data_IF_728851863819
#
_entry.id   IF_728851863819
#
_cell.length_a   1.000
_cell.length_b   1.000
_cell.length_c   1.000
_cell.angle_alpha   90.00
_cell.angle_beta   90.00
_cell.angle_gamma   90.00
#
_symmetry.space_group_name_H-M   'P 1'
#
loop_
_entity.id
_entity.type
_entity.pdbx_description
1 polymer ?
#
# COMPACT_ATOMS: atom_id res chain seq x y z
N UNK A 1 38.81 49.42 -38.45
CA UNK A 1 38.34 48.67 -38.95
C UNK A 1 38.32 47.39 -38.35
N UNK A 2 37.34 46.89 -37.29
CA UNK A 2 37.80 45.68 -36.08
C UNK A 2 36.76 44.68 -37.21
N UNK A 3 37.33 43.43 -37.59
CA UNK A 3 36.86 42.45 -37.75
C UNK A 3 36.13 41.58 -36.34
N UNK A 4 34.70 41.45 -36.41
CA UNK A 4 34.36 40.27 -35.37
C UNK A 4 34.83 38.94 -35.06
N UNK A 5 35.17 38.85 -34.49
CA UNK A 5 35.89 37.16 -33.79
C UNK A 5 34.93 35.74 -34.61
N UNK A 6 35.55 35.00 -35.24
CA UNK A 6 34.46 33.98 -36.04
C UNK A 6 34.21 32.96 -34.66
N UNK A 7 32.67 33.41 -34.62
CA UNK A 7 32.41 32.19 -34.03
C UNK A 7 32.70 30.54 -34.67
N UNK A 8 33.36 29.78 -34.59
CA UNK A 8 33.55 28.40 -34.74
C UNK A 8 32.65 27.37 -34.89
N UNK A 9 31.80 27.36 -35.87
CA UNK A 9 30.50 26.63 -36.05
C UNK A 9 30.67 25.26 -35.65
N UNK A 10 31.41 24.76 -35.20
CA UNK A 10 32.36 23.56 -34.50
C UNK A 10 31.63 24.02 -32.73
N UNK A 11 31.99 25.26 -32.29
CA UNK A 11 31.44 25.37 -31.07
C UNK A 11 29.80 25.27 -30.74
N UNK A 12 29.40 26.05 -31.77
CA UNK A 12 27.71 26.60 -31.54
C UNK A 12 27.06 25.12 -31.76
N UNK A 13 27.80 23.95 -32.60
CA UNK A 13 27.11 22.93 -33.06
C UNK A 13 27.29 21.51 -31.49
N UNK A 14 28.68 21.87 -30.90
CA UNK A 14 28.72 20.96 -29.71
C UNK A 14 27.89 21.53 -28.59
N UNK A 15 27.43 23.29 -28.40
CA UNK A 15 26.61 23.81 -27.18
C UNK A 15 25.33 23.18 -27.75
N UNK A 16 24.46 22.94 -28.85
CA UNK A 16 23.38 22.79 -29.19
C UNK A 16 23.68 21.05 -28.72
N UNK A 17 24.45 20.20 -29.40
CA UNK A 17 23.87 18.69 -28.92
C UNK A 17 24.35 18.91 -27.61
N UNK A 18 24.60 19.25 -26.41
CA UNK A 18 24.90 19.38 -25.45
C UNK A 18 23.67 19.72 -24.52
N UNK A 19 22.59 20.84 -25.00
CA UNK A 19 22.31 21.33 -24.83
C UNK A 19 20.58 20.10 -24.99
N UNK A 20 20.62 19.36 -26.32
CA UNK A 20 19.60 18.53 -26.84
C UNK A 20 19.80 17.11 -25.53
N UNK A 21 21.05 16.87 -24.96
CA UNK A 21 21.59 15.92 -24.16
C UNK A 21 20.69 15.85 -22.96
N UNK A 22 20.64 16.91 -22.75
CA UNK A 22 19.92 17.99 -21.41
C UNK A 22 18.51 17.99 -21.24
N UNK A 23 18.01 17.51 -22.15
CA UNK A 23 16.74 17.39 -22.50
C UNK A 23 16.24 16.50 -22.46
N UNK A 24 16.95 15.43 -21.99
CA UNK A 24 16.70 13.61 -22.63
C UNK A 24 15.35 13.65 -21.20
N UNK A 25 14.22 13.27 -21.21
CA UNK A 25 13.30 13.11 -20.00
C UNK A 25 13.87 11.81 -19.22
N UNK A 26 14.72 11.88 -18.29
CA UNK A 26 15.28 11.20 -17.02
C UNK A 26 13.72 10.11 -17.26
N UNK A 27 14.46 8.77 -17.85
CA UNK A 27 13.64 7.73 -17.93
C UNK A 27 13.92 6.98 -15.97
N UNK A 28 12.38 7.20 -16.15
CA UNK A 28 12.33 6.78 -14.22
C UNK A 28 12.03 5.20 -14.48
N UNK A 29 12.95 4.78 -13.95
CA UNK A 29 12.91 3.18 -13.80
C UNK A 29 11.69 2.82 -13.45
N UNK A 30 11.64 1.63 -14.24
CA UNK A 30 9.88 0.89 -13.64
C UNK A 30 10.31 0.52 -12.33
N UNK A 31 9.02 0.66 -11.47
CA UNK A 31 8.72 0.15 -9.82
C UNK A 31 8.40 -1.20 -10.30
N UNK A 32 8.80 -2.11 -9.32
CA UNK A 32 8.44 -3.41 -9.24
C UNK A 32 8.78 -4.07 -7.96
N UNK A 33 7.63 -4.07 -7.25
CA UNK A 33 7.23 -5.18 -5.59
C UNK A 33 6.52 -6.66 -6.16
N UNK A 34 6.47 -7.12 -5.04
CA UNK A 34 5.83 -8.07 -4.91
C UNK A 34 4.86 -8.07 -3.87
N UNK A 35 3.97 -8.78 -4.16
CA UNK A 35 2.39 -8.51 -3.13
C UNK A 35 2.26 -9.38 -1.89
N UNK A 36 0.97 -9.24 -1.37
CA UNK A 36 1.23 -10.30 -0.58
C UNK A 36 1.02 -11.87 -0.75
N UNK A 37 0.05 -12.13 -2.05
CA UNK A 37 -0.37 -13.04 -3.01
C UNK A 37 0.96 -13.35 -3.47
N UNK A 38 1.98 -13.25 -3.62
CA UNK A 38 3.42 -13.50 -4.41
C UNK A 38 3.61 -12.96 -6.02
N UNK A 39 2.23 -12.01 -6.24
CA UNK A 39 2.57 -11.65 -7.56
C UNK A 39 3.12 -10.38 -7.87
N UNK A 40 4.24 -10.18 -8.78
CA UNK A 40 4.82 -9.09 -9.52
C UNK A 40 3.59 -8.10 -9.68
N UNK A 41 4.09 -6.98 -9.10
CA UNK A 41 3.24 -5.40 -9.78
C UNK A 41 4.18 -5.48 -10.05
N UNK A 42 4.15 -4.52 -11.41
CA UNK A 42 5.06 -3.34 -12.23
C UNK A 42 4.12 -2.58 -12.48
N UNK A 43 5.11 -1.46 -12.28
CA UNK A 43 4.54 0.20 -12.72
C UNK A 43 5.66 0.50 -13.57
N UNK A 44 5.08 1.61 -14.74
CA UNK A 44 6.30 2.07 -15.67
C UNK A 44 6.54 3.07 -14.99
N UNK A 45 6.10 3.77 -13.77
CA UNK A 45 6.87 5.30 -13.31
C UNK A 45 5.53 4.93 -11.96
N UNK A 46 5.99 5.76 -10.95
CA UNK A 46 5.06 6.00 -9.32
C UNK A 46 3.46 6.13 -9.49
N UNK A 47 2.66 5.24 -9.04
CA UNK A 47 1.65 5.45 -9.33
C UNK A 47 0.71 6.94 -8.47
N UNK A 48 -0.13 7.50 -9.35
CA UNK A 48 -0.38 8.23 -8.76
C UNK A 48 -1.77 8.71 -8.76
N UNK A 49 -2.72 7.52 -9.17
CA UNK A 49 -4.15 7.37 -9.28
C UNK A 49 -4.26 6.24 -8.57
N UNK A 50 -4.51 5.97 -7.41
CA UNK A 50 -4.67 5.01 -6.59
C UNK A 50 -6.18 5.37 -6.29
N UNK A 51 -6.82 3.51 -5.98
CA UNK A 51 -7.44 3.52 -5.52
C UNK A 51 -7.79 2.06 -4.33
N UNK A 52 -8.07 2.42 -2.89
CA UNK A 52 -8.13 1.68 -1.91
C UNK A 52 -9.01 1.16 -1.29
N UNK A 53 -9.17 -0.45 -1.88
CA UNK A 53 -10.36 -1.17 -1.60
C UNK A 53 -10.19 -1.67 -0.54
N UNK A 54 -10.18 -1.11 1.08
CA UNK A 54 -10.00 -1.39 1.83
C UNK A 54 -9.50 -0.73 3.36
N UNK A 55 -10.42 -0.31 4.59
CA UNK A 55 -10.15 0.85 5.24
C UNK A 55 -8.28 0.72 5.80
N UNK A 56 -7.79 -0.40 5.92
CA UNK A 56 -6.56 -0.62 6.52
C UNK A 56 -5.54 0.01 5.45
N UNK A 57 -5.47 -0.41 4.01
CA UNK A 57 -5.00 0.06 2.86
C UNK A 57 -5.16 1.68 3.23
N UNK A 58 -6.32 2.29 2.82
CA UNK A 58 -5.74 3.93 3.32
C UNK A 58 -4.98 4.54 4.43
N UNK A 59 -5.41 3.89 5.23
CA UNK A 59 -4.12 4.10 6.66
C UNK A 59 -2.64 3.93 6.29
N UNK A 60 -2.39 3.04 5.57
CA UNK A 60 -1.11 2.47 5.31
C UNK A 60 -0.93 3.61 4.10
N UNK A 61 -1.94 3.99 3.30
CA UNK A 61 -1.15 4.74 1.84
C UNK A 61 -0.69 5.86 2.51
N UNK A 62 -1.64 6.44 3.55
CA UNK A 62 -1.49 7.90 4.03
C UNK A 62 -0.12 7.48 4.73
N UNK A 63 -0.51 6.68 5.93
CA UNK A 63 1.40 6.65 6.80
C UNK A 63 2.70 6.84 5.94
N UNK A 64 2.53 5.89 4.40
CA UNK A 64 3.46 6.06 3.08
C UNK A 64 3.77 6.96 2.35
N UNK A 65 3.34 7.89 2.95
CA UNK A 65 2.89 9.78 2.32
C UNK A 65 2.24 9.51 0.72
N UNK A 66 1.69 8.36 0.70
CA UNK A 66 0.28 9.16 -0.69
C UNK A 66 -0.75 9.09 -0.36
N UNK A 67 -1.39 9.61 0.83
CA UNK A 67 -3.02 10.13 1.02
C UNK A 67 -3.23 10.61 -0.12
N UNK A 68 -2.38 11.99 -0.69
CA UNK A 68 -3.04 12.43 -1.94
C UNK A 68 -3.05 12.37 -3.24
N UNK A 69 -2.48 10.88 -3.07
CA UNK A 69 -3.02 10.25 -4.83
C UNK A 69 -4.32 9.19 -4.51
N UNK A 70 -4.78 9.40 -3.35
CA UNK A 70 -5.88 8.13 -3.31
C UNK A 70 -7.28 8.83 -3.95
N UNK A 71 -7.55 8.11 -5.03
CA UNK A 71 -8.54 9.00 -5.86
C UNK A 71 -10.16 8.52 -5.12
N UNK A 72 -9.88 7.10 -5.01
CA UNK A 72 -11.20 6.75 -4.38
C UNK A 72 -10.70 5.47 -3.07
N UNK A 73 -11.58 5.42 -2.39
CA UNK A 73 -11.56 4.46 -1.08
C UNK A 73 -12.94 4.00 -0.88
N UNK A 74 -12.92 2.38 0.06
CA UNK A 74 -13.55 1.48 0.29
C UNK A 74 -14.55 2.03 1.54
N UNK A 75 -15.96 2.32 1.68
CA UNK A 75 -16.87 2.77 3.06
C UNK A 75 -15.53 2.47 4.10
N UNK A 76 -16.03 3.28 5.20
CA UNK A 76 -15.49 3.13 6.43
C UNK A 76 -14.02 3.15 6.34
N UNK A 77 -13.13 3.93 5.12
CA UNK A 77 -12.41 4.50 5.46
C UNK A 77 -11.84 5.91 5.86
N UNK A 78 -11.84 6.38 7.37
CA UNK A 78 -12.48 7.47 7.64
C UNK A 78 -10.83 7.83 8.54
N UNK A 79 -10.07 7.26 8.63
CA UNK A 79 -8.99 7.79 9.32
C UNK A 79 -7.54 7.58 8.05
N UNK A 80 -6.47 8.73 8.32
CA UNK A 80 -6.75 9.81 8.86
C UNK A 80 -8.25 10.91 8.54
N UNK A 81 -8.27 12.29 8.94
CA UNK A 81 -9.28 12.84 8.86
C UNK A 81 -9.38 13.52 7.27
N UNK A 82 -8.24 13.31 7.00
CA UNK A 82 -8.28 13.78 5.17
C UNK A 82 -9.12 12.61 4.54
N UNK A 83 -9.00 10.93 4.92
CA UNK A 83 -9.12 10.03 4.51
C UNK A 83 -10.76 10.23 4.13
N UNK A 84 -11.95 11.07 4.91
CA UNK A 84 -13.13 11.24 4.72
C UNK A 84 -13.66 12.04 3.64
N UNK A 85 -12.82 12.39 2.97
CA UNK A 85 -12.95 13.74 1.48
C UNK A 85 -12.69 12.19 0.36
N UNK A 86 -12.16 11.81 0.39
CA UNK A 86 -11.87 10.74 -0.71
C UNK A 86 -13.10 10.06 -1.30
N UNK A 87 -13.76 10.15 -2.70
CA UNK A 87 -14.55 9.91 -2.83
C UNK A 87 -15.03 8.12 -2.68
N UNK A 88 -15.46 7.72 -2.32
CA UNK A 88 -16.33 6.50 -2.06
C UNK A 88 -16.73 5.76 -3.32
N UNK A 89 -16.11 4.10 -3.35
CA UNK A 89 -16.30 3.37 -4.27
C UNK A 89 -17.27 2.15 -3.99
N UNK A 90 -17.68 1.74 -2.71
CA UNK A 90 -18.41 1.10 -2.12
C UNK A 90 -18.13 0.46 -1.07
N UNK A 91 -18.38 -1.03 -0.86
CA UNK A 91 -18.18 -1.86 0.18
C UNK A 91 -17.59 -3.35 -0.38
N UNK A 92 -17.84 -3.93 0.82
CA UNK A 92 -17.14 -5.39 1.02
C UNK A 92 -18.40 -6.46 0.21
N UNK A 93 -19.49 -5.78 0.39
CA UNK A 93 -20.87 -6.45 -0.23
C UNK A 93 -21.03 -5.84 -1.83
N UNK A 94 -20.47 -4.53 -2.16
CA UNK A 94 -20.87 -4.08 -3.15
C UNK A 94 -20.04 -2.74 -3.71
N UNK A 95 -19.07 -3.24 -4.90
CA UNK A 95 -18.28 -2.34 -5.04
C UNK A 95 -19.01 -1.97 -6.77
N UNK A 96 -18.73 -0.30 -6.67
CA UNK A 96 -19.20 0.82 -7.72
C UNK A 96 -18.28 0.29 -9.03
N UNK A 97 -18.51 -0.44 -9.36
CA UNK A 97 -17.51 -0.56 -10.75
C UNK A 97 -17.51 0.45 -11.90
N UNK A 98 -18.55 1.07 -12.32
CA UNK A 98 -18.39 2.27 -13.16
C UNK A 98 -17.72 3.46 -12.59
N UNK A 99 -17.61 4.06 -11.27
CA UNK A 99 -17.06 4.66 -10.48
C UNK A 99 -15.86 4.59 -10.27
N UNK A 100 -15.50 3.34 -10.11
CA UNK A 100 -14.07 2.72 -10.38
C UNK A 100 -13.20 3.13 -11.62
N UNK A 101 -13.59 2.83 -12.47
CA UNK A 101 -13.56 3.43 -13.70
C UNK A 101 -13.40 4.88 -13.92
N UNK A 102 -14.36 5.89 -13.59
CA UNK A 102 -14.56 7.17 -13.93
C UNK A 102 -13.41 7.42 -13.28
N UNK A 103 -12.69 7.08 -12.05
CA UNK A 103 -11.84 7.76 -11.39
C UNK A 103 -10.45 7.72 -12.05
N UNK A 104 -10.42 6.81 -12.95
CA UNK A 104 -9.37 6.29 -14.07
C UNK A 104 -7.72 6.36 -13.15
N UNK A 105 -8.00 4.85 -12.28
CA UNK A 105 -6.97 4.72 -11.72
C UNK A 105 -5.71 4.12 -12.35
N UNK A 106 -4.47 4.26 -11.66
CA UNK A 106 -3.58 3.41 -12.21
C UNK A 106 -2.59 2.64 -11.26
N UNK A 107 -3.06 2.46 -9.98
CA UNK A 107 -3.12 0.98 -9.51
C UNK A 107 -4.12 1.02 -8.65
N UNK A 108 -5.14 -0.06 -8.19
CA UNK A 108 -5.79 -0.72 -7.10
C UNK A 108 -4.90 -1.26 -6.38
N UNK A 109 -5.53 -1.55 -5.17
CA UNK A 109 -4.86 -1.96 -3.69
C UNK A 109 -5.47 -2.71 -3.16
N UNK A 110 -5.80 -3.93 -3.03
CA UNK A 110 -7.12 -5.33 -2.79
C UNK A 110 -6.78 -5.83 -1.61
N UNK A 111 -7.92 -5.61 -0.45
CA UNK A 111 -7.71 -6.74 0.57
C UNK A 111 -8.40 -8.00 -0.12
N UNK A 112 -7.42 -9.04 0.00
CA UNK A 112 -7.63 -10.43 -0.72
C UNK A 112 -8.43 -11.15 -0.05
N UNK A 113 -8.34 -11.50 1.03
CA UNK A 113 -9.79 -11.81 2.18
C UNK A 113 -10.89 -11.37 2.32
N UNK A 114 -10.92 -9.95 1.98
CA UNK A 114 -11.75 -9.18 1.89
C UNK A 114 -13.16 -8.91 1.00
N UNK A 115 -12.49 -9.55 -0.43
CA UNK A 115 -13.59 -9.51 -1.45
C UNK A 115 -13.50 -10.83 -1.93
N UNK A 116 -15.00 -11.12 -2.20
CA UNK A 116 -15.35 -12.30 -3.30
C UNK A 116 -14.20 -12.58 -4.34
N UNK A 117 -14.02 -13.64 -4.99
CA UNK A 117 -13.60 -14.17 -5.99
C UNK A 117 -13.96 -13.14 -7.19
N UNK A 118 -15.25 -13.26 -7.02
CA UNK A 118 -16.25 -12.61 -8.37
C UNK A 118 -15.76 -10.98 -7.92
N UNK A 119 -15.32 -10.59 -7.30
CA UNK A 119 -15.16 -8.91 -7.32
C UNK A 119 -13.52 -8.74 -7.42
N UNK A 120 -12.67 -9.72 -7.49
CA UNK A 120 -11.35 -9.76 -7.76
C UNK A 120 -11.22 -10.18 -8.82
N UNK A 121 -11.87 -11.03 -9.77
CA UNK A 121 -11.91 -10.73 -10.84
C UNK A 121 -12.51 -9.74 -11.61
N UNK A 122 -13.82 -9.54 -11.17
CA UNK A 122 -13.42 -8.35 -12.16
C UNK A 122 -12.89 -7.29 -11.68
N UNK A 123 -11.74 -7.23 -10.65
CA UNK A 123 -11.44 -5.57 -10.51
C UNK A 123 -9.77 -6.18 -11.59
N UNK A 124 -9.76 -7.43 -11.78
CA UNK A 124 -8.56 -7.49 -12.57
C UNK A 124 -9.10 -7.51 -13.75
N UNK A 125 -10.54 -7.98 -14.75
CA UNK A 125 -10.99 -7.12 -15.96
C UNK A 125 -10.70 -5.56 -16.27
N UNK A 126 -10.15 -5.25 -15.34
CA UNK A 126 -10.21 -3.30 -15.78
C UNK A 126 -8.74 -3.37 -16.35
N UNK A 127 -8.00 -4.37 -16.46
CA UNK A 127 -6.53 -4.18 -17.28
C UNK A 127 -5.81 -2.92 -16.31
N UNK A 128 -5.89 -2.94 -14.61
CA UNK A 128 -5.59 -1.95 -14.19
C UNK A 128 -4.06 -2.67 -13.20
N UNK A 129 -2.96 -2.30 -13.14
CA UNK A 129 -2.35 -3.04 -12.03
C UNK A 129 -3.34 -3.24 -10.41
N UNK A 130 -2.32 -4.44 -10.09
CA UNK A 130 -3.50 -4.77 -8.92
C UNK A 130 -2.19 -5.14 -7.44
N UNK A 131 -2.57 -4.51 -6.78
CA UNK A 131 -1.41 -4.94 -5.60
C UNK A 131 -2.72 -5.76 -4.22
N UNK A 132 -2.41 -6.82 -4.40
CA UNK A 132 -3.31 -7.88 -3.43
C UNK A 132 -2.60 -7.18 -1.74
N UNK A 133 -3.45 -6.74 -0.91
CA UNK A 133 -2.84 -6.63 0.57
C UNK A 133 -3.36 -7.82 1.68
N UNK A 134 -2.57 -8.77 2.03
CA UNK A 134 -2.80 -9.42 2.94
C UNK A 134 -2.27 -10.00 4.42
N UNK A 135 -1.68 -8.73 5.25
CA UNK A 135 -1.08 -8.87 6.26
C UNK A 135 -1.81 -9.70 6.88
N UNK A 136 -0.92 -10.44 7.76
CA UNK A 136 -1.06 -11.93 8.57
C UNK A 136 -0.19 -11.30 9.67
N UNK A 137 0.74 -10.49 9.98
CA UNK A 137 1.71 -10.70 11.39
C UNK A 137 1.60 -9.14 11.48
N UNK A 138 2.03 -8.95 12.61
CA UNK A 138 2.07 -7.58 12.75
C UNK A 138 3.22 -6.68 12.22
N UNK A 139 4.72 -7.40 11.97
CA UNK A 139 5.62 -7.09 10.61
C UNK A 139 4.80 -6.68 9.14
N UNK A 140 4.44 -7.43 8.84
CA UNK A 140 3.58 -7.05 7.61
C UNK A 140 2.95 -5.74 7.42
N UNK A 141 3.00 -4.91 8.25
CA UNK A 141 2.17 -3.69 8.21
C UNK A 141 3.22 -2.84 8.00
N UNK A 142 4.57 -3.56 8.49
CA UNK A 142 5.86 -2.20 8.32
C UNK A 142 6.67 -2.91 6.68
N UNK A 143 5.87 -4.31 6.15
CA UNK A 143 6.47 -4.47 4.66
C UNK A 143 5.67 -4.09 3.85
N UNK A 144 4.24 -3.74 4.37
CA UNK A 144 3.64 -2.98 3.42
C UNK A 144 4.09 -1.60 3.25
N UNK A 145 4.03 -1.26 4.11
CA UNK A 145 4.54 0.42 3.99
C UNK A 145 5.86 0.70 3.04
N UNK A 146 6.71 -0.46 3.19
CA UNK A 146 7.87 0.08 2.90
C UNK A 146 7.23 -0.57 1.17
N UNK A 147 6.57 -1.39 0.66
CA UNK A 147 6.24 -1.89 -0.92
C UNK A 147 5.27 -0.78 -1.12
N UNK A 148 4.22 -0.14 -0.43
CA UNK A 148 3.61 1.09 -1.22
C UNK A 148 4.51 2.66 -1.10
N UNK A 149 5.86 2.48 -0.62
CA UNK A 149 6.80 3.85 -0.55
C UNK A 149 7.65 3.42 -2.03
N UNK A 150 7.47 2.08 -2.44
CA UNK A 150 8.26 2.04 -3.78
C UNK A 150 7.04 2.35 -4.64
N UNK A 151 5.73 1.47 -4.74
CA UNK A 151 4.92 2.00 -5.69
C UNK A 151 4.50 3.32 -5.72
N UNK A 152 4.74 4.19 -4.40
CA UNK A 152 4.64 5.88 -4.98
C UNK A 152 5.64 6.88 -5.21
N UNK A 153 6.72 5.84 -5.08
CA UNK A 153 7.97 6.75 -4.93
C UNK A 153 8.26 7.82 -3.59
N UNK A 154 8.01 7.05 -2.69
CA UNK A 154 7.93 7.83 -1.37
C UNK A 154 8.57 7.34 -0.20
N UNK A 155 9.57 6.77 -0.26
CA UNK A 155 10.32 5.69 0.09
C UNK A 155 11.04 6.06 1.35
N UNK A 156 11.47 7.07 1.51
CA UNK A 156 11.86 7.78 2.53
C UNK A 156 10.73 8.12 3.79
N UNK A 157 9.64 8.83 3.44
CA UNK A 157 8.42 8.57 4.80
C UNK A 157 7.87 7.21 4.85
N UNK A 158 8.28 6.24 4.30
CA UNK A 158 7.46 5.00 4.25
C UNK A 158 8.54 4.02 5.03
N UNK A 159 9.88 4.83 4.54
CA UNK A 159 10.59 3.81 5.70
C UNK A 159 10.59 4.49 6.94
N UNK A 160 10.55 5.50 7.05
CA UNK A 160 10.33 6.37 8.59
C UNK A 160 8.98 5.82 9.39
N UNK A 161 7.87 5.48 8.26
CA UNK A 161 6.52 5.02 8.98
C UNK A 161 6.89 3.55 9.65
N UNK A 162 7.60 2.55 8.71
CA UNK A 162 7.87 1.06 9.12
C UNK A 162 8.45 0.96 10.28
N UNK A 163 9.91 1.99 10.51
CA UNK A 163 10.79 2.09 11.30
C UNK A 163 9.74 2.56 12.69
N UNK A 164 9.31 3.41 12.80
CA UNK A 164 8.18 3.92 13.97
C UNK A 164 7.71 3.13 14.26
N UNK A 165 6.54 2.38 13.40
CA UNK A 165 5.99 1.42 13.95
C UNK A 165 6.33 0.07 14.44
N UNK A 166 8.19 -0.76 13.63
CA UNK A 166 8.55 -1.82 14.73
C UNK A 166 8.75 -1.32 15.25
N UNK A 167 9.19 -0.25 15.76
CA UNK A 167 9.42 0.38 17.49
C UNK A 167 8.93 0.25 18.48
N UNK A 168 7.42 0.58 17.88
CA UNK A 168 6.43 0.87 18.87
C UNK A 168 5.83 -0.18 18.89
N UNK A 169 5.97 -1.51 18.43
CA UNK A 169 5.70 -3.20 18.06
C UNK A 169 6.98 -3.64 19.73
N UNK A 170 8.40 -3.14 19.40
CA UNK A 170 9.07 -4.01 19.99
C UNK A 170 9.08 -3.30 21.24
N UNK A 171 8.87 -2.04 21.57
CA UNK A 171 8.40 -1.29 23.03
C UNK A 171 7.18 -2.10 23.23
N UNK A 172 6.04 -2.43 22.71
CA UNK A 172 5.22 -3.07 23.58
C UNK A 172 5.33 -4.37 24.10
N UNK A 173 6.11 -5.26 23.41
CA UNK A 173 6.12 -6.75 23.58
C UNK A 173 7.55 -6.80 24.35
N UNK A 174 8.50 -5.69 24.64
CA UNK A 174 9.05 -5.23 26.17
C UNK A 174 8.46 -5.87 27.14
N UNK A 175 7.46 -4.51 27.24
CA UNK A 175 6.43 -4.27 28.04
C UNK A 175 5.44 -5.65 28.70
N UNK A 176 5.24 -6.75 27.70
CA UNK A 176 4.45 -7.18 28.19
C UNK A 176 5.22 -9.09 28.13
N UNK A 177 6.73 -9.28 28.11
CA UNK A 177 6.99 -10.28 27.82
C UNK A 177 7.49 -10.98 29.28
N UNK A 178 7.06 -10.17 30.39
CA UNK A 178 7.83 -10.84 31.92
C UNK A 178 6.13 -10.70 32.53
N UNK A 179 5.09 -11.25 31.67
CA UNK A 179 3.64 -11.11 32.22
C UNK A 179 3.11 -12.76 31.73
N UNK A 180 2.16 -13.32 32.70
CA UNK A 180 1.63 -14.84 32.94
C UNK A 180 0.76 -14.75 31.67
N UNK A 181 1.31 -16.04 30.52
CA UNK A 181 0.67 -15.81 29.77
C UNK A 181 -1.38 -16.16 29.77
N UNK A 182 -2.32 -15.21 29.65
CA UNK A 182 -3.46 -14.94 29.57
C UNK A 182 -3.92 -15.82 28.06
N UNK A 183 -5.16 -17.34 28.53
CA UNK A 183 -6.29 -17.89 27.36
C UNK A 183 -6.93 -17.00 27.08
N UNK A 184 -7.01 -16.20 25.57
CA UNK A 184 -8.13 -15.74 24.74
C UNK A 184 -8.77 -16.41 23.56
N UNK A 185 -9.97 -15.77 24.01
CA UNK A 185 -11.25 -15.96 23.23
C UNK A 185 -10.91 -15.10 22.42
N UNK A 186 -11.08 -14.77 21.22
CA UNK A 186 -11.41 -13.65 20.65
C UNK A 186 -12.55 -13.90 19.63
N UNK A 187 -13.81 -13.16 19.51
CA UNK A 187 -14.70 -13.55 19.08
C UNK A 187 -15.25 -11.91 17.67
N UNK A 188 -15.52 -12.94 16.36
CA UNK A 188 -15.96 -11.91 15.88
C UNK A 188 -17.24 -11.79 15.33
N UNK A 189 -17.77 -12.59 15.28
CA UNK A 189 -19.57 -12.66 15.12
C UNK A 189 -19.93 -13.21 16.07
N UNK A 190 -21.43 -13.24 16.91
CA UNK A 190 -22.05 -13.70 17.26
C UNK A 190 -23.06 -15.11 16.82
N UNK A 191 -23.56 -14.80 15.81
CA UNK A 191 -24.61 -15.66 15.48
C UNK A 191 -24.22 -16.18 13.45
N UNK A 192 -23.75 -17.09 13.17
CA UNK A 192 -23.55 -17.99 14.15
C UNK A 192 -21.98 -17.62 14.50
N UNK A 193 -21.40 -18.13 16.04
CA UNK A 193 -20.15 -17.57 16.44
C UNK A 193 -19.10 -18.29 15.22
N UNK A 194 -17.93 -17.03 15.24
CA UNK A 194 -16.59 -16.79 14.40
C UNK A 194 -16.02 -16.28 15.02
N UNK A 195 -14.46 -17.28 15.20
CA UNK A 195 -13.07 -16.64 15.46
C UNK A 195 -12.21 -16.85 14.55
N UNK A 196 -11.17 -16.54 15.10
CA UNK A 196 -9.93 -16.55 14.01
C UNK A 196 -9.09 -17.59 14.45
N UNK A 197 -8.09 -18.29 13.62
CA UNK A 197 -7.06 -18.87 13.95
C UNK A 197 -5.94 -18.32 13.77
N UNK A 198 -4.65 -19.11 14.61
CA UNK A 198 -3.34 -18.38 14.97
C UNK A 198 -2.68 -17.80 13.75
N UNK A 199 -3.03 -17.95 12.42
CA UNK A 199 -2.17 -17.26 11.25
C UNK A 199 -2.98 -16.25 11.08
N UNK A 200 -3.67 -15.27 12.08
CA UNK A 200 -4.71 -14.17 11.70
C UNK A 200 -3.99 -13.06 12.71
N UNK A 201 -3.12 -12.15 11.98
CA UNK A 201 -2.84 -10.80 12.05
C UNK A 201 -3.02 -10.27 14.18
N UNK A 202 -4.63 -10.74 14.32
CA UNK A 202 -5.17 -10.64 15.74
C UNK A 202 -4.30 -11.84 16.28
N UNK A 203 -4.16 -12.57 16.45
CA UNK A 203 -3.38 -13.46 17.46
C UNK A 203 -2.60 -13.44 17.24
N UNK A 204 -1.58 -13.08 16.38
CA UNK A 204 0.11 -12.16 16.43
C UNK A 204 -0.18 -11.53 18.00
N UNK A 205 -0.94 -10.17 17.48
CA UNK A 205 -1.17 -9.05 18.36
C UNK A 205 -1.59 -9.66 19.95
N UNK A 206 -2.33 -10.72 19.72
CA UNK A 206 -2.16 -11.05 20.84
C UNK A 206 -1.20 -12.00 21.47
N UNK A 207 -0.85 -12.53 21.37
CA UNK A 207 0.82 -13.17 21.83
C UNK A 207 2.06 -11.80 21.51
N UNK A 208 1.36 -10.72 21.22
CA UNK A 208 2.20 -9.63 21.65
C UNK A 208 1.99 -8.84 22.98
N UNK A 209 0.76 -9.29 23.33
CA UNK A 209 0.40 -8.66 24.25
C UNK A 209 0.38 -9.58 25.68
N UNK A 210 1.07 -10.97 25.23
CA UNK A 210 1.50 -12.22 26.13
C UNK A 210 0.19 -12.85 26.26
N UNK A 211 -0.90 -13.05 25.37
CA UNK A 211 -1.75 -13.74 25.20
C UNK A 211 -1.87 -15.13 24.19
N UNK A 212 -2.83 -16.01 24.53
CA UNK A 212 -2.35 -17.55 23.62
C UNK A 212 -3.99 -17.03 23.18
N UNK A 213 -4.05 -17.64 22.26
CA UNK A 213 -5.29 -17.93 21.11
C UNK A 213 -5.89 -18.95 21.23
N UNK A 214 -6.93 -19.28 22.31
CA UNK A 214 -7.61 -21.15 22.51
C UNK A 214 -7.63 -21.63 21.12
N UNK A 215 -8.01 -20.62 19.88
CA UNK A 215 -8.35 -21.46 18.69
C UNK A 215 -7.11 -21.21 17.47
N UNK A 216 -6.10 -21.08 17.94
CA UNK A 216 -4.73 -20.62 17.31
C UNK A 216 -4.36 -21.69 16.25
N UNK A 217 -4.62 -23.32 16.56
CA UNK A 217 -5.05 -24.61 16.36
C UNK A 217 -6.03 -25.05 15.10
N UNK A 218 -6.81 -23.98 14.96
CA UNK A 218 -8.12 -24.23 13.85
C UNK A 218 -7.25 -23.96 12.46
N UNK A 219 -7.65 -24.66 11.49
CA UNK A 219 -7.63 -24.96 9.66
C UNK A 219 -8.52 -24.15 9.17
N UNK A 220 -8.39 -22.65 8.80
CA UNK A 220 -9.28 -22.49 7.73
C UNK A 220 -8.83 -22.22 6.52
#
# INVERSE_FOLDING_TARGET
TQTPPDTDMTDTLKIILLAIAALAPAARAAVSVVDDAGNKVTLQQPARRIISMSPHVTELLFAAGGGNRIVGAMNYSDYPEAAKRIPLVGDNSQIDMERVVALKPDLLIVWQSGNTARQLEQLRQLGVPVFFSEPRKLDDVATSLTRFGQLLGTEAAARQAAARYRAQIAALAARHSKRPTVRVFYQIWDKPVYTLSGDHIVSDAIRLCGGENIFAGLKV
#
